data_IF_769772054448
#
_entry.id   IF_769772054448
#
_cell.length_a   1.000
_cell.length_b   1.000
_cell.length_c   1.000
_cell.angle_alpha   90.00
_cell.angle_beta   90.00
_cell.angle_gamma   90.00
#
_symmetry.space_group_name_H-M   'P 1'
#
loop_
_entity.id
_entity.type
_entity.pdbx_description
1 polymer ?
#
# COMPACT_ATOMS: atom_id res chain seq x y z
N UNK A 1 -18.64 3.41 -9.69
CA UNK A 1 -18.39 3.77 -8.33
C UNK A 1 -17.19 2.90 -7.28
N UNK A 2 -16.58 3.63 -6.45
CA UNK A 2 -15.28 2.70 -6.20
C UNK A 2 -15.60 2.27 -4.81
N UNK A 3 -15.12 1.01 -4.52
CA UNK A 3 -14.96 0.97 -2.89
C UNK A 3 -13.56 1.07 -2.55
N UNK A 4 -13.46 1.71 -1.51
CA UNK A 4 -12.38 2.11 -0.61
C UNK A 4 -12.35 0.98 0.09
N UNK A 5 -10.45 0.38 0.46
CA UNK A 5 -10.74 -0.80 1.74
C UNK A 5 -8.76 -0.61 2.25
N UNK A 6 -8.72 -0.93 3.94
CA UNK A 6 -8.20 -0.33 4.05
C UNK A 6 -7.73 -1.46 5.90
N UNK A 7 -7.08 -1.65 6.63
CA UNK A 7 -6.59 -2.20 7.50
C UNK A 7 -5.78 -1.21 8.04
N UNK A 8 -6.07 -1.22 9.63
CA UNK A 8 -5.87 0.13 10.26
C UNK A 8 -4.89 -0.55 11.78
N UNK A 9 -4.12 0.26 12.32
CA UNK A 9 -3.09 0.38 13.32
C UNK A 9 -4.21 0.37 14.74
N UNK A 10 -4.63 0.12 16.37
CA UNK A 10 -4.95 0.69 17.05
C UNK A 10 -5.32 1.79 17.17
N UNK A 11 -6.86 2.02 17.12
CA UNK A 11 -6.63 3.67 17.65
C UNK A 11 -6.95 3.91 18.80
N UNK A 12 -5.06 4.45 19.14
CA UNK A 12 -4.60 5.06 20.25
C UNK A 12 -4.05 5.78 19.19
N UNK A 13 -4.15 7.16 20.87
CA UNK A 13 -3.30 8.07 20.59
C UNK A 13 -2.81 8.84 19.17
N UNK A 14 -1.74 8.92 18.68
CA UNK A 14 -1.89 9.78 17.42
C UNK A 14 -2.25 8.79 16.11
N UNK A 15 -2.12 7.73 16.31
CA UNK A 15 -2.46 6.28 15.25
C UNK A 15 -4.12 6.55 15.23
N UNK A 16 -5.07 7.03 16.37
CA UNK A 16 -6.21 7.25 16.13
C UNK A 16 -6.37 8.26 15.63
N UNK A 17 -5.89 9.49 15.75
CA UNK A 17 -6.22 10.95 15.23
C UNK A 17 -5.62 10.60 13.62
N UNK A 18 -4.66 9.90 13.24
CA UNK A 18 -4.38 9.98 11.74
C UNK A 18 -5.07 9.18 10.99
N UNK A 19 -5.86 8.19 11.57
CA UNK A 19 -6.80 7.14 10.79
C UNK A 19 -8.34 7.80 10.87
N UNK A 20 -8.64 8.31 12.16
CA UNK A 20 -9.75 9.09 12.14
C UNK A 20 -10.07 9.85 10.85
N UNK A 21 -8.89 11.02 11.17
CA UNK A 21 -8.61 11.78 10.02
C UNK A 21 -9.41 11.17 8.23
N UNK A 22 -8.29 10.09 8.02
CA UNK A 22 -7.93 9.57 6.83
C UNK A 22 -9.45 9.01 6.10
N UNK A 23 -10.08 7.96 6.97
CA UNK A 23 -11.25 7.62 6.83
C UNK A 23 -12.53 8.44 6.89
N UNK A 24 -12.57 9.63 7.72
CA UNK A 24 -13.49 10.51 7.46
C UNK A 24 -13.57 11.73 6.76
N UNK A 25 -11.80 11.76 6.27
CA UNK A 25 -12.21 11.95 4.21
C UNK A 25 -12.98 11.27 3.62
N UNK A 26 -12.42 10.19 3.54
CA UNK A 26 -12.86 9.44 2.58
C UNK A 26 -14.88 9.29 2.44
N UNK A 27 -15.28 9.27 3.81
CA UNK A 27 -16.40 9.12 3.91
C UNK A 27 -16.78 10.55 3.02
N UNK A 28 -16.47 11.64 2.80
CA UNK A 28 -17.18 12.94 3.00
C UNK A 28 -16.62 13.20 1.08
N UNK A 29 -16.01 11.55 0.13
CA UNK A 29 -15.48 11.67 -1.44
C UNK A 29 -17.10 11.93 -1.52
N UNK A 30 -17.77 11.32 -1.73
CA UNK A 30 -19.26 10.64 -2.46
C UNK A 30 -20.08 9.11 -1.81
N UNK A 31 -21.44 9.75 -0.96
CA UNK A 31 -22.34 9.04 -0.59
C UNK A 31 -22.09 7.64 -1.12
N UNK A 32 -21.87 7.30 -2.30
CA UNK A 32 -21.81 5.99 -2.95
C UNK A 32 -20.53 5.25 -2.75
N UNK A 33 -19.57 5.88 -2.54
CA UNK A 33 -18.39 5.62 -2.19
C UNK A 33 -18.41 4.50 -0.78
N UNK A 34 -18.20 3.06 -1.51
CA UNK A 34 -18.05 2.39 -0.12
C UNK A 34 -16.37 2.09 0.57
N UNK A 35 -16.52 2.19 1.62
CA UNK A 35 -15.50 2.04 2.63
C UNK A 35 -15.38 0.52 3.43
N UNK A 36 -14.46 0.13 3.14
CA UNK A 36 -14.28 -1.06 3.84
C UNK A 36 -13.22 -1.22 5.07
N UNK A 37 -13.04 -1.47 6.50
CA UNK A 37 -12.32 -1.40 7.35
C UNK A 37 -11.46 -3.07 7.68
N UNK A 38 -10.58 -3.54 7.44
CA UNK A 38 -10.33 -4.88 7.90
C UNK A 38 -9.92 -4.91 9.05
N UNK A 39 -10.09 -5.93 9.55
CA UNK A 39 -9.11 -5.91 11.01
C UNK A 39 -10.15 -5.87 12.20
N UNK A 40 -9.76 -6.30 13.39
CA UNK A 40 -10.19 -6.37 15.19
C UNK A 40 -9.18 -5.69 15.84
N UNK A 41 -8.36 -4.59 15.03
CA UNK A 41 -7.81 -3.47 15.98
C UNK A 41 -8.64 -2.74 17.17
N UNK A 42 -8.36 -2.72 18.17
CA UNK A 42 -9.14 -1.82 18.98
C UNK A 42 -9.32 -0.58 18.66
N UNK A 43 -10.52 -0.37 18.87
CA UNK A 43 -11.75 0.82 18.48
C UNK A 43 -11.88 0.59 16.88
N UNK A 44 -11.17 -0.19 16.05
CA UNK A 44 -11.66 -0.26 14.70
C UNK A 44 -13.31 -0.52 14.63
N UNK A 45 -13.91 -1.52 15.65
CA UNK A 45 -15.49 -1.86 15.02
C UNK A 45 -16.34 0.00 15.67
N UNK A 46 -15.75 0.43 16.96
CA UNK A 46 -16.05 1.76 17.19
C UNK A 46 -16.06 2.78 15.89
N UNK A 47 -15.08 3.05 15.35
CA UNK A 47 -14.95 3.83 14.52
C UNK A 47 -15.73 3.41 13.06
N UNK A 48 -15.73 2.27 12.54
CA UNK A 48 -16.94 1.59 11.75
C UNK A 48 -18.20 2.20 11.80
N UNK A 49 -18.47 1.90 12.88
CA UNK A 49 -20.19 2.37 13.45
C UNK A 49 -20.39 3.48 13.44
N UNK A 50 -19.47 4.25 14.17
CA UNK A 50 -19.52 6.20 13.94
C UNK A 50 -19.43 6.55 13.02
N UNK A 51 -18.86 5.92 11.60
CA UNK A 51 -18.75 6.58 10.51
C UNK A 51 -19.54 5.76 9.39
N UNK A 52 -20.72 5.13 10.03
CA UNK A 52 -21.40 4.35 9.02
C UNK A 52 -20.86 3.41 7.84
N UNK A 53 -19.53 3.03 8.01
CA UNK A 53 -18.40 2.17 7.05
C UNK A 53 -18.63 0.44 7.64
N UNK A 54 -18.78 -0.21 6.33
CA UNK A 54 -18.61 -1.33 6.47
C UNK A 54 -17.28 -1.80 7.36
N UNK A 55 -17.56 -3.14 8.41
CA UNK A 55 -16.18 -3.53 9.35
C UNK A 55 -16.35 -4.94 8.55
N UNK A 56 -14.91 -5.38 8.48
CA UNK A 56 -15.01 -6.82 8.15
C UNK A 56 -13.58 -7.35 9.15
N UNK A 57 -14.02 -7.24 10.56
CA UNK A 57 -12.97 -8.09 11.59
C UNK A 57 -12.07 -9.25 11.56
N UNK A 58 -12.46 -10.27 10.35
CA UNK A 58 -11.63 -11.07 10.10
C UNK A 58 -10.47 -11.37 8.85
N UNK A 59 -8.97 -11.10 9.62
CA UNK A 59 -8.13 -11.20 8.47
C UNK A 59 -6.65 -12.38 9.04
N UNK A 60 -6.52 -12.87 7.83
CA UNK A 60 -5.62 -13.74 7.91
C UNK A 60 -3.88 -12.45 8.17
N UNK A 61 -2.99 -13.32 8.89
CA UNK A 61 -1.93 -12.42 10.00
C UNK A 61 -1.03 -13.23 9.85
N UNK A 62 -0.07 -12.46 9.50
CA UNK A 62 1.52 -13.29 9.46
C UNK A 62 1.66 -13.26 11.25
N UNK A 63 2.15 -14.74 11.56
CA UNK A 63 2.55 -14.96 13.42
C UNK A 63 1.30 -13.75 14.01
N UNK A 64 -0.25 -13.70 13.65
CA UNK A 64 -1.03 -13.72 14.64
C UNK A 64 -0.76 -11.66 14.63
N UNK A 65 0.23 -11.47 14.20
CA UNK A 65 0.33 -9.50 13.69
C UNK A 65 0.29 -8.76 12.41
N UNK A 66 0.74 -8.97 11.36
CA UNK A 66 0.71 -8.22 10.17
C UNK A 66 -0.16 -8.62 8.98
N UNK A 67 -1.08 -8.00 8.44
CA UNK A 67 -1.96 -8.87 8.13
C UNK A 67 -1.20 -9.31 6.55
N UNK A 68 -2.00 -10.19 6.18
CA UNK A 68 -1.56 -11.07 4.35
C UNK A 68 -2.16 -9.96 3.28
N UNK A 69 -1.08 -9.14 2.27
CA UNK A 69 -1.84 -8.23 1.12
C UNK A 69 -2.49 -9.61 0.43
N UNK A 70 -2.41 -10.61 0.26
CA UNK A 70 -3.03 -11.53 -0.38
C UNK A 70 -4.72 -11.60 0.54
N UNK A 71 -4.88 -12.06 1.27
CA UNK A 71 -5.86 -12.44 2.09
C UNK A 71 -6.98 -10.65 1.92
N UNK A 72 -6.00 -9.28 2.31
CA UNK A 72 -6.93 -8.29 2.09
C UNK A 72 -7.32 -8.42 0.89
N UNK A 73 -7.21 -8.10 -0.38
CA UNK A 73 -7.05 -7.67 -1.53
C UNK A 73 -8.48 -9.17 -1.71
N UNK A 74 -7.92 -10.41 -2.48
CA UNK A 74 -8.72 -11.28 -2.10
C UNK A 74 -10.02 -11.13 -2.00
N UNK A 75 -10.65 -10.57 -0.38
CA UNK A 75 -11.46 -10.51 0.45
C UNK A 75 -12.53 -9.24 -0.19
N UNK A 76 -11.46 -8.53 -0.14
CA UNK A 76 -11.87 -6.92 -0.90
C UNK A 76 -12.91 -7.24 -2.06
N UNK A 77 -12.35 -7.60 -3.05
CA UNK A 77 -12.42 -8.21 -4.68
C UNK A 77 -13.68 -9.05 -4.28
N UNK A 78 -13.62 -9.51 -3.34
CA UNK A 78 -14.73 -10.76 -3.13
C UNK A 78 -16.20 -9.97 -3.02
N UNK A 79 -16.15 -9.48 -1.79
CA UNK A 79 -17.04 -8.72 -0.92
C UNK A 79 -17.80 -7.13 -0.87
N UNK A 80 -16.77 -6.82 -2.18
CA UNK A 80 -16.66 -5.24 -2.55
C UNK A 80 -18.11 -4.70 -3.66
N UNK A 81 -18.78 -3.80 -3.16
CA UNK A 81 -19.91 -3.45 -3.99
C UNK A 81 -19.61 -3.13 -5.66
N UNK A 82 -18.24 -2.78 -5.73
CA UNK A 82 -18.27 -1.97 -6.70
C UNK A 82 -16.46 -2.49 -8.23
N UNK A 83 -17.07 -2.51 -9.43
CA UNK A 83 -15.94 -2.81 -10.06
C UNK A 83 -14.72 -2.18 -9.87
N UNK A 84 -14.68 -1.17 -9.07
CA UNK A 84 -13.41 -0.42 -8.87
C UNK A 84 -13.06 -0.36 -7.43
N UNK A 85 -11.76 -0.35 -7.01
CA UNK A 85 -11.55 -0.82 -5.51
C UNK A 85 -10.11 0.11 -5.49
N UNK A 86 -10.11 0.08 -4.90
CA UNK A 86 -9.09 1.17 -4.45
C UNK A 86 -7.95 0.76 -2.64
N UNK A 87 -7.07 -0.18 -2.58
CA UNK A 87 -6.60 -0.14 -0.99
C UNK A 87 -5.61 1.45 -0.98
N UNK A 88 -5.44 1.67 0.29
CA UNK A 88 -5.13 2.68 0.47
C UNK A 88 -4.49 2.43 2.18
N UNK A 89 -3.24 2.89 2.41
CA UNK A 89 -2.88 3.13 3.91
C UNK A 89 -3.80 3.88 4.93
N UNK A 90 -4.55 3.67 6.04
CA UNK A 90 -5.49 4.38 6.75
C UNK A 90 -5.14 5.51 7.29
N UNK A 91 -3.83 6.30 7.17
CA UNK A 91 -3.14 7.36 7.17
C UNK A 91 -3.01 8.61 6.26
N UNK A 92 -4.10 8.07 4.68
CA UNK A 92 -3.92 8.73 3.74
C UNK A 92 -5.00 9.50 3.54
N UNK A 93 -4.83 11.18 3.45
CA UNK A 93 -6.54 12.01 3.49
C UNK A 93 -6.64 11.46 2.14
N UNK A 94 -7.78 11.39 1.16
CA UNK A 94 -8.22 11.95 0.13
C UNK A 94 -9.15 13.13 -0.28
N UNK A 95 -9.55 13.83 -1.16
CA UNK A 95 -10.42 14.59 -1.39
C UNK A 95 -10.25 14.75 -2.92
N UNK A 96 -11.63 16.18 -3.16
CA UNK A 96 -12.04 15.48 -4.72
C UNK A 96 -11.50 15.64 -5.69
N UNK A 97 -9.78 16.18 -5.69
CA UNK A 97 -9.15 15.83 -6.69
C UNK A 97 -8.85 14.07 -6.74
N UNK A 98 -9.24 13.20 -5.99
CA UNK A 98 -8.58 12.10 -5.80
C UNK A 98 -10.16 11.53 -6.95
N UNK A 99 -11.47 11.76 -5.71
CA UNK A 99 -12.22 11.19 -6.93
C UNK A 99 -12.60 11.47 -8.27
N UNK A 100 -12.27 13.04 -8.60
CA UNK A 100 -11.85 13.23 -9.85
C UNK A 100 -10.98 12.87 -11.03
N UNK A 101 -9.96 12.14 -9.92
CA UNK A 101 -8.77 11.53 -11.02
C UNK A 101 -9.16 10.16 -11.08
N UNK A 102 -9.97 9.56 -10.00
CA UNK A 102 -10.77 8.08 -10.60
C UNK A 102 -11.70 8.13 -11.53
N UNK A 103 -12.36 8.92 -11.75
CA UNK A 103 -13.48 9.49 -12.50
C UNK A 103 -13.27 9.32 -14.44
N UNK A 104 -12.32 9.89 -13.84
CA UNK A 104 -11.46 10.48 -15.25
C UNK A 104 -10.49 8.94 -15.66
N UNK A 105 -9.48 8.45 -14.68
CA UNK A 105 -9.66 7.21 -15.30
C UNK A 105 -10.59 5.88 -15.88
N UNK A 106 -11.55 5.78 -15.13
CA UNK A 106 -12.35 4.92 -15.37
C UNK A 106 -13.21 5.54 -16.61
N UNK A 107 -13.76 6.10 -17.00
CA UNK A 107 -14.04 6.89 -17.94
C UNK A 107 -13.22 6.90 -19.22
N UNK A 108 -11.69 6.74 -19.31
CA UNK A 108 -11.08 6.91 -20.28
C UNK A 108 -10.75 4.96 -20.52
N UNK A 109 -10.40 4.10 -19.50
CA UNK A 109 -10.42 2.88 -19.76
C UNK A 109 -11.23 2.06 -18.74
N UNK A 110 -11.41 0.87 -18.93
CA UNK A 110 -12.17 -0.02 -17.92
C UNK A 110 -10.98 -0.95 -16.90
N UNK A 111 -9.96 -0.94 -17.36
CA UNK A 111 -8.83 -1.52 -17.27
C UNK A 111 -7.59 -0.78 -16.66
N UNK A 112 -7.15 -0.85 -15.62
CA UNK A 112 -6.16 0.24 -15.41
C UNK A 112 -5.76 0.01 -14.19
N UNK A 113 -4.54 0.21 -13.46
CA UNK A 113 -3.97 0.96 -12.08
C UNK A 113 -3.67 2.09 -12.19
N UNK A 114 -4.12 3.31 -11.14
CA UNK A 114 -4.16 4.73 -11.17
C UNK A 114 -3.70 4.59 -9.65
N UNK A 115 -1.93 5.49 -9.74
CA UNK A 115 -1.49 5.52 -8.49
C UNK A 115 -0.62 7.09 -8.07
N UNK A 116 -0.33 7.67 -7.26
CA UNK A 116 0.83 8.83 -7.15
C UNK A 116 1.78 8.60 -6.08
N UNK A 117 2.54 9.45 -6.49
CA UNK A 117 3.39 10.10 -5.10
C UNK A 117 2.36 10.97 -4.33
N UNK A 118 3.09 10.89 -2.79
CA UNK A 118 2.23 10.87 -1.57
C UNK A 118 3.36 12.40 -1.38
N UNK A 119 2.34 13.35 -0.52
CA UNK A 119 2.94 14.12 0.71
C UNK A 119 2.63 13.86 1.92
N UNK A 120 4.09 13.90 2.78
CA UNK A 120 4.00 13.99 4.26
C UNK A 120 3.80 14.95 4.87
N UNK A 121 2.73 15.22 5.78
CA UNK A 121 2.42 16.27 6.12
C UNK A 121 2.45 15.52 7.80
N UNK A 122 2.86 17.22 8.29
CA UNK A 122 2.57 16.62 10.03
C UNK A 122 1.21 17.52 10.29
N UNK A 123 0.36 16.34 10.67
CA UNK A 123 -1.03 16.61 11.34
C UNK A 123 -1.25 15.92 12.67
N UNK A 124 -1.16 16.88 13.77
CA UNK A 124 -1.38 15.99 14.86
C UNK A 124 -2.58 16.47 15.44
N UNK A 125 -3.55 17.01 14.63
CA UNK A 125 -4.85 16.96 15.86
C UNK A 125 -6.13 16.39 14.72
N UNK A 126 -7.38 16.42 14.93
CA UNK A 126 -8.30 16.18 14.40
C UNK A 126 -8.62 17.08 13.41
N UNK A 127 -8.77 17.26 11.90
CA UNK A 127 -9.22 18.11 10.84
C UNK A 127 -10.62 18.23 11.59
N UNK A 128 -11.11 19.96 11.16
CA UNK A 128 -12.61 20.13 11.18
C UNK A 128 -13.28 19.80 9.71
N UNK A 129 -13.97 18.73 9.11
CA UNK A 129 -14.58 18.58 8.48
C UNK A 129 -15.56 19.14 8.37
N UNK A 130 -16.01 19.96 9.36
CA UNK A 130 -17.51 20.87 9.27
C UNK A 130 -17.36 22.39 8.32
N UNK A 131 -15.93 22.50 8.46
CA UNK A 131 -16.06 23.65 7.60
C UNK A 131 -15.90 23.16 6.46
N UNK A 132 -16.38 23.99 4.98
CA UNK A 132 -16.53 23.66 3.60
C UNK A 132 -14.92 23.66 2.87
N UNK A 133 -14.42 24.61 3.39
CA UNK A 133 -13.16 24.67 2.95
C UNK A 133 -11.74 23.92 3.75
N UNK A 134 -12.05 22.48 4.24
CA UNK A 134 -11.45 22.01 4.75
C UNK A 134 -10.22 20.85 3.64
N UNK A 135 -10.75 20.63 2.54
CA UNK A 135 -10.12 19.83 1.19
C UNK A 135 -8.76 20.69 0.86
N UNK A 136 -9.42 22.29 0.34
CA UNK A 136 -8.49 23.56 -0.08
C UNK A 136 -7.61 23.52 1.07
N UNK A 137 -7.41 23.98 2.03
CA UNK A 137 -7.09 23.87 3.41
C UNK A 137 -5.60 23.02 3.46
N UNK A 138 -6.27 21.51 3.76
CA UNK A 138 -5.35 20.11 3.56
C UNK A 138 -4.07 20.55 2.59
N UNK A 139 -5.14 20.48 1.26
CA UNK A 139 -3.97 20.62 -0.02
C UNK A 139 -3.16 21.81 0.24
N UNK A 140 -3.35 23.06 0.38
CA UNK A 140 -2.42 23.96 0.72
C UNK A 140 -1.52 24.20 1.36
N UNK A 141 -2.01 23.58 2.81
CA UNK A 141 -0.99 23.11 3.37
C UNK A 141 0.33 21.78 3.34
N UNK A 142 -0.30 21.09 3.29
CA UNK A 142 0.17 19.64 2.41
C UNK A 142 1.35 20.45 1.24
N UNK A 143 1.05 20.62 0.48
CA UNK A 143 1.97 21.74 -0.73
C UNK A 143 3.11 22.63 -0.47
N UNK A 144 2.42 23.64 0.71
CA UNK A 144 3.54 24.68 1.24
C UNK A 144 4.69 24.33 2.28
N UNK A 145 4.14 23.31 3.67
CA UNK A 145 4.88 23.18 4.36
C UNK A 145 5.30 21.18 4.11
N UNK A 146 4.67 20.65 3.23
CA UNK A 146 5.28 19.36 3.67
C UNK A 146 5.80 18.50 2.68
N UNK A 147 6.38 17.80 2.79
CA UNK A 147 7.41 16.98 1.98
C UNK A 147 6.97 16.28 0.85
N UNK A 148 6.96 16.55 -0.03
CA UNK A 148 6.73 15.84 -1.50
C UNK A 148 7.77 14.69 -1.47
N UNK A 149 7.17 12.98 -1.34
CA UNK A 149 8.37 12.03 -1.52
C UNK A 149 8.26 12.00 -2.95
N UNK A 150 9.36 10.82 -3.05
CA UNK A 150 9.91 10.51 -4.11
C UNK A 150 9.04 9.43 -5.05
N UNK A 151 9.07 9.13 -6.13
CA UNK A 151 8.90 8.03 -6.89
C UNK A 151 8.23 6.67 -6.38
N UNK A 152 8.93 6.17 -5.59
CA UNK A 152 8.88 4.85 -4.87
C UNK A 152 7.92 4.58 -4.06
N UNK A 153 7.55 5.70 -3.53
CA UNK A 153 6.58 5.79 -2.08
C UNK A 153 4.57 5.78 -2.97
N UNK A 154 4.44 4.86 -2.89
CA UNK A 154 2.86 4.65 -3.24
C UNK A 154 2.04 4.13 -1.83
N UNK A 155 1.09 4.77 -1.46
CA UNK A 155 0.76 4.46 -0.70
C UNK A 155 -1.07 4.20 -1.09
N UNK A 156 -1.46 4.27 -2.35
CA UNK A 156 -2.70 3.73 -2.48
C UNK A 156 -3.05 3.23 -4.07
N UNK A 157 -3.66 2.42 -4.25
CA UNK A 157 -3.71 1.34 -5.54
C UNK A 157 -5.22 1.41 -6.00
N UNK A 158 -5.62 1.81 -6.64
CA UNK A 158 -7.31 2.11 -7.85
C UNK A 158 -6.95 0.99 -8.64
N UNK A 159 -7.52 -0.01 -8.16
CA UNK A 159 -7.58 -0.66 -9.97
C UNK A 159 -8.73 -1.34 -9.69
N UNK A 160 -8.85 -2.49 -11.22
CA UNK A 160 -10.02 -2.80 -11.86
C UNK A 160 -10.38 -4.07 -11.32
N UNK A 161 -11.53 -4.32 -10.48
CA UNK A 161 -11.85 -5.40 -9.96
C UNK A 161 -11.10 -6.74 -10.70
N UNK A 162 -10.31 -7.90 -9.86
CA UNK A 162 -9.97 -9.01 -10.90
C UNK A 162 -8.08 -8.84 -11.33
N UNK A 163 -7.92 -7.72 -11.14
CA UNK A 163 -6.32 -7.13 -11.50
C UNK A 163 -5.55 -8.33 -10.58
N UNK A 164 -5.82 -7.90 -9.50
CA UNK A 164 -4.73 -8.62 -8.45
C UNK A 164 -5.33 -10.28 -8.33
N UNK A 165 -5.28 -11.56 -9.07
CA UNK A 165 -5.68 -12.60 -7.91
C UNK A 165 -4.77 -13.64 -7.72
N UNK A 166 -3.29 -13.79 -7.97
CA UNK A 166 -2.29 -14.40 -7.54
C UNK A 166 -1.39 -13.52 -6.98
N UNK A 167 -1.98 -13.04 -5.78
CA UNK A 167 -0.90 -12.18 -5.05
C UNK A 167 -0.14 -13.45 -3.97
N UNK A 168 1.34 -13.71 -4.06
CA UNK A 168 2.51 -14.02 -2.87
C UNK A 168 1.72 -13.61 -1.54
N UNK A 169 1.87 -14.50 -0.11
CA UNK A 169 1.50 -13.93 1.16
C UNK A 169 2.57 -13.22 1.33
N UNK A 170 2.65 -11.91 0.49
CA UNK A 170 3.28 -10.45 1.70
C UNK A 170 1.93 -9.98 2.10
N UNK A 171 3.43 -9.56 3.24
CA UNK A 171 2.77 -8.86 4.60
C UNK A 171 2.76 -7.34 4.40
N UNK A 172 1.87 -6.36 4.57
CA UNK A 172 1.19 -4.95 4.82
C UNK A 172 2.03 -4.48 5.90
N UNK A 173 2.69 -3.29 5.63
CA UNK A 173 3.40 -2.85 6.37
C UNK A 173 5.11 -2.78 6.38
N UNK A 174 5.36 -3.84 5.62
CA UNK A 174 6.60 -4.17 5.18
C UNK A 174 7.18 -4.17 3.86
N UNK A 175 8.10 -3.14 3.30
CA UNK A 175 8.33 -2.82 1.76
C UNK A 175 8.21 -3.91 1.28
N UNK A 176 8.32 -4.12 -0.24
CA UNK A 176 8.67 -4.68 -1.53
C UNK A 176 7.01 -4.76 -1.86
N UNK A 177 6.11 -5.15 -1.19
CA UNK A 177 4.64 -4.98 -1.72
C UNK A 177 3.90 -4.24 -2.93
N UNK A 178 4.13 -3.21 -2.60
CA UNK A 178 3.63 -1.77 -3.01
C UNK A 178 4.13 -1.86 -4.17
N UNK A 179 5.76 -2.07 -4.25
CA UNK A 179 6.23 -2.46 -5.59
C UNK A 179 6.15 -3.59 -6.77
N UNK A 180 5.84 -4.61 -5.74
CA UNK A 180 5.43 -5.69 -6.72
C UNK A 180 3.94 -5.75 -7.23
N UNK A 181 2.95 -4.87 -6.65
CA UNK A 181 1.17 -4.34 -7.01
C UNK A 181 1.67 -3.79 -8.12
N UNK A 182 2.47 -2.58 -8.63
CA UNK A 182 2.73 -2.01 -9.77
C UNK A 182 3.41 -2.83 -10.81
N UNK A 183 4.15 -4.14 -10.42
CA UNK A 183 5.01 -4.37 -11.38
C UNK A 183 3.97 -5.66 -12.24
N UNK A 184 2.97 -6.04 -11.18
CA UNK A 184 2.05 -7.39 -11.46
C UNK A 184 0.88 -6.73 -12.10
N UNK A 185 0.63 -5.50 -12.46
CA UNK A 185 0.05 -4.65 -13.27
C UNK A 185 0.61 -4.63 -14.50
N UNK A 186 1.56 -4.28 -14.70
CA UNK A 186 2.92 -4.09 -15.76
C UNK A 186 2.95 -5.26 -16.35
N UNK A 187 3.07 -6.21 -16.00
CA UNK A 187 3.49 -7.61 -16.10
C UNK A 187 1.82 -8.42 -17.33
N UNK A 188 0.95 -7.75 -16.48
CA UNK A 188 -0.26 -8.23 -16.93
C UNK A 188 -0.70 -7.62 -18.31
N UNK A 189 0.08 -6.58 -18.95
CA UNK A 189 0.00 -5.17 -19.81
C UNK A 189 -1.69 -4.39 -19.35
N UNK A 190 -1.29 -4.04 -18.40
CA UNK A 190 -2.49 -3.13 -17.79
C UNK A 190 -1.58 -1.87 -17.59
N UNK A 191 -2.38 -0.93 -17.90
CA UNK A 191 -1.91 0.56 -18.22
C UNK A 191 -1.99 0.85 -16.72
N UNK A 192 -1.13 1.29 -16.25
CA UNK A 192 -0.31 1.81 -15.35
C UNK A 192 -0.11 3.54 -15.36
N UNK A 193 -1.44 4.12 -14.76
CA UNK A 193 -1.55 5.87 -14.82
C UNK A 193 -0.77 6.37 -13.65
N UNK A 194 -0.04 7.72 -13.59
CA UNK A 194 0.38 8.22 -12.19
C UNK A 194 -0.19 9.26 -12.25
N UNK A 195 -1.34 10.13 -11.43
CA UNK A 195 -2.07 10.74 -11.57
C UNK A 195 -1.38 11.66 -10.49
N UNK A 196 0.10 11.50 -9.99
CA UNK A 196 0.95 12.95 -9.01
C UNK A 196 0.44 14.10 -9.43
N UNK A 197 0.54 14.67 -10.69
CA UNK A 197 0.15 16.03 -11.55
C UNK A 197 -1.30 16.55 -10.82
N UNK A 198 -1.80 15.57 -10.71
CA UNK A 198 -3.43 16.08 -10.81
C UNK A 198 -3.70 15.72 -9.14
N UNK A 199 -3.64 14.88 -8.27
CA UNK A 199 -3.42 14.63 -6.96
C UNK A 199 -2.96 15.22 -6.35
N UNK A 200 -3.26 15.45 -5.04
CA UNK A 200 -2.53 15.74 -3.66
C UNK A 200 -3.02 14.62 -2.63
N UNK A 201 -2.43 13.68 -2.85
CA UNK A 201 -2.61 12.55 -2.24
C UNK A 201 -1.73 12.73 -0.87
N UNK A 202 -2.42 13.08 0.82
CA UNK A 202 -1.36 13.66 1.99
C UNK A 202 -1.57 12.43 2.64
N UNK A 203 -0.22 12.30 3.11
CA UNK A 203 0.17 10.88 3.92
C UNK A 203 0.63 11.85 5.69
N UNK A 204 -0.19 11.14 6.22
CA UNK A 204 -0.21 12.26 7.86
C UNK A 204 1.27 11.10 8.55
N UNK A 205 1.93 12.48 9.10
CA UNK A 205 3.45 11.85 9.62
C UNK A 205 3.09 10.98 10.36
N UNK A 206 3.81 9.59 10.83
CA UNK A 206 3.95 9.21 12.15
C UNK A 206 4.97 8.07 12.71
N UNK A 207 5.11 8.07 13.74
CA UNK A 207 6.08 7.10 14.20
C UNK A 207 5.81 5.67 13.53
N UNK A 208 7.30 5.00 13.78
CA UNK A 208 7.41 3.63 13.51
C UNK A 208 7.53 2.97 14.34
N UNK A 209 6.56 2.93 15.89
CA UNK A 209 6.75 2.70 16.75
C UNK A 209 5.04 1.71 16.88
N UNK A 210 5.15 0.38 16.57
CA UNK A 210 6.20 -0.81 17.52
C UNK A 210 6.53 -1.65 16.37
N UNK A 211 7.47 -1.56 15.50
CA UNK A 211 7.75 -2.19 14.90
C UNK A 211 9.57 -2.64 15.65
N UNK A 212 9.72 -3.97 15.86
CA UNK A 212 10.82 -4.11 16.76
C UNK A 212 12.01 -4.05 16.08
N UNK A 213 12.64 -3.50 14.94
CA UNK A 213 13.59 -3.24 14.55
C UNK A 213 13.39 -1.87 13.73
N UNK A 214 12.62 -1.33 14.33
CA UNK A 214 12.13 0.32 14.14
C UNK A 214 12.06 0.26 12.82
N UNK A 215 12.07 1.81 12.33
CA UNK A 215 11.70 2.39 10.68
C UNK A 215 12.59 1.29 9.61
N UNK A 216 14.07 0.89 10.09
CA UNK A 216 14.82 0.64 9.47
C UNK A 216 14.23 -1.19 9.18
N UNK A 217 13.62 -1.98 10.23
CA UNK A 217 13.30 -3.03 9.94
C UNK A 217 12.20 -3.34 8.93
N UNK A 218 11.34 -2.46 8.97
CA UNK A 218 10.34 -2.60 7.70
C UNK A 218 10.76 -2.60 6.34
N UNK A 219 12.38 -2.21 6.29
CA UNK A 219 12.90 -1.98 4.91
C UNK A 219 13.88 -2.84 4.38
N UNK A 220 14.64 -3.62 5.47
CA UNK A 220 15.68 -4.18 5.04
C UNK A 220 16.04 -5.57 6.72
N UNK A 221 14.97 -5.46 7.52
CA UNK A 221 14.55 -6.98 8.47
C UNK A 221 14.44 -7.74 7.77
N UNK A 222 14.45 -9.15 8.47
CA UNK A 222 13.96 -10.50 8.04
C UNK A 222 12.79 -10.55 7.30
N UNK A 223 12.00 -10.30 7.99
CA UNK A 223 10.34 -9.85 7.02
C UNK A 223 10.47 -9.18 5.93
N UNK A 224 11.00 -8.18 5.80
CA UNK A 224 11.59 -7.36 4.71
C UNK A 224 11.96 -8.20 3.39
N UNK A 225 13.22 -8.66 4.06
CA UNK A 225 13.95 -9.24 2.82
C UNK A 225 13.03 -11.11 2.84
N UNK A 226 12.02 -11.43 3.47
CA UNK A 226 11.06 -12.31 2.84
C UNK A 226 10.36 -11.72 2.27
N UNK A 227 9.39 -10.56 2.21
CA UNK A 227 8.56 -9.76 1.38
C UNK A 227 9.43 -9.80 -0.11
N UNK A 228 11.01 -9.21 0.02
CA UNK A 228 11.59 -9.73 -1.11
C UNK A 228 11.56 -10.44 -1.97
N UNK A 229 12.27 -11.70 -1.19
CA UNK A 229 12.18 -12.72 -1.68
C UNK A 229 10.92 -13.38 -3.10
N UNK A 230 9.63 -13.19 -1.95
CA UNK A 230 8.41 -13.50 -2.32
C UNK A 230 7.38 -12.71 -3.54
N UNK A 231 8.15 -11.64 -3.85
CA UNK A 231 8.10 -10.71 -4.83
C UNK A 231 8.45 -10.66 -5.63
N UNK A 232 9.45 -11.56 -5.85
CA UNK A 232 10.42 -11.91 -6.89
C UNK A 232 11.69 -10.87 -6.92
N UNK A 233 12.13 -10.10 -6.19
CA UNK A 233 13.31 -9.52 -5.68
C UNK A 233 13.04 -8.31 -6.76
N UNK A 234 14.66 -7.47 -7.23
CA UNK A 234 14.66 -6.16 -8.11
C UNK A 234 13.83 -5.96 -9.30
N UNK A 235 13.64 -7.69 -10.06
CA UNK A 235 13.05 -7.65 -11.15
C UNK A 235 11.65 -7.06 -11.36
N UNK A 236 10.80 -7.57 -10.45
CA UNK A 236 9.84 -7.22 -10.10
C UNK A 236 9.52 -6.07 -9.37
N UNK A 237 10.24 -5.15 -9.14
CA UNK A 237 9.99 -3.90 -8.92
C UNK A 237 9.52 -2.59 -9.65
N UNK A 238 8.47 -2.07 -9.47
CA UNK A 238 8.38 -1.12 -10.51
C UNK A 238 7.84 0.35 -9.19
N UNK A 239 7.65 1.06 -10.06
CA UNK A 239 6.81 2.55 -8.99
C UNK A 239 6.29 3.51 -9.79
N UNK A 240 5.46 4.37 -9.63
CA UNK A 240 5.49 5.24 -10.16
C UNK A 240 6.05 5.53 -11.40
N UNK A 241 7.38 6.02 -11.48
CA UNK A 241 7.78 6.36 -12.32
C UNK A 241 7.86 5.34 -13.70
N UNK A 242 7.74 4.20 -13.19
CA UNK A 242 7.18 3.22 -14.37
C UNK A 242 5.88 3.18 -14.73
N UNK A 243 5.28 4.19 -14.50
CA UNK A 243 3.51 4.66 -15.18
C UNK A 243 3.70 4.40 -16.95
N UNK A 244 2.81 3.91 -17.38
CA UNK A 244 3.24 3.91 -18.52
C UNK A 244 2.34 5.35 -19.12
N UNK A 245 1.01 5.63 -18.52
CA UNK A 245 0.26 6.49 -18.85
C UNK A 245 0.76 7.84 -17.48
N UNK A 246 0.32 8.98 -17.49
CA UNK A 246 0.00 10.49 -16.34
C UNK A 246 -1.54 11.49 -16.92
N UNK A 247 -1.87 11.18 -15.90
CA UNK A 247 -3.08 12.08 -15.89
C UNK A 247 -2.72 13.55 -15.52
N UNK A 248 -2.69 14.73 -16.78
CA UNK A 248 -2.11 15.86 -16.67
C UNK A 248 -2.68 17.13 -15.43
N UNK A 249 -2.45 17.80 -15.19
CA UNK A 249 -2.83 19.04 -14.59
C UNK A 249 -4.35 19.39 -14.77
N UNK A 250 -4.46 19.01 -16.19
CA UNK A 250 -5.76 19.65 -17.15
C UNK A 250 -7.10 18.44 -17.35
N UNK A 251 -6.49 17.51 -16.49
CA UNK A 251 -7.39 16.39 -16.53
C UNK A 251 -7.33 15.22 -17.73
N UNK A 252 -6.24 15.53 -18.32
CA UNK A 252 -6.12 14.36 -19.89
C UNK A 252 -4.98 13.29 -19.61
N UNK A 253 -5.72 12.29 -19.83
CA UNK A 253 -4.63 11.06 -19.75
C UNK A 253 -3.82 10.88 -20.97
N UNK A 254 -2.53 10.83 -20.65
CA UNK A 254 -1.51 10.76 -21.92
C UNK A 254 -0.22 9.69 -21.87
N UNK A 255 0.30 9.09 -22.80
CA UNK A 255 1.11 8.52 -22.71
C UNK A 255 2.43 8.96 -22.17
N UNK A 256 3.32 8.09 -21.21
CA UNK A 256 4.36 8.46 -20.55
C UNK A 256 5.59 8.28 -22.31
N UNK A 257 6.30 9.05 -22.37
CA UNK A 257 7.45 8.63 -23.27
C UNK A 257 8.68 8.08 -22.48
N UNK A 258 8.80 6.82 -22.95
CA UNK A 258 9.86 6.25 -22.53
C UNK A 258 11.41 6.37 -22.16
N UNK A 259 12.21 7.54 -23.07
CA UNK A 259 13.38 7.45 -23.06
C UNK A 259 13.39 8.41 -21.67
N UNK A 260 13.09 9.11 -20.32
CA UNK A 260 12.85 9.48 -19.45
C UNK A 260 13.20 8.25 -18.30
N UNK A 261 12.15 7.24 -18.55
CA UNK A 261 12.49 6.08 -17.54
C UNK A 261 13.79 5.14 -17.26
N UNK A 262 14.43 5.07 -18.28
CA UNK A 262 15.74 4.09 -18.26
C UNK A 262 16.94 4.61 -17.16
N UNK A 263 17.46 6.17 -17.37
CA UNK A 263 18.13 6.26 -16.54
C UNK A 263 18.08 6.98 -15.02
N UNK A 264 16.76 7.39 -14.84
CA UNK A 264 16.83 7.59 -13.11
C UNK A 264 16.17 6.12 -12.72
N UNK A 265 15.47 5.18 -13.11
CA UNK A 265 15.83 3.94 -13.15
C UNK A 265 16.93 3.06 -12.37
N UNK A 266 17.62 3.00 -13.88
CA UNK A 266 18.68 2.46 -13.36
C UNK A 266 19.71 2.69 -12.24
N UNK A 267 19.57 4.13 -11.61
CA UNK A 267 20.39 4.92 -10.24
C UNK A 267 19.45 4.30 -9.31
N UNK A 268 18.22 4.10 -9.24
CA UNK A 268 17.53 3.93 -8.24
C UNK A 268 17.59 2.28 -7.83
N UNK A 269 17.25 1.69 -8.85
CA UNK A 269 17.48 0.17 -8.78
C UNK A 269 18.77 -0.39 -8.16
N UNK A 270 20.04 0.31 -8.87
CA UNK A 270 21.22 0.47 -8.19
C UNK A 270 21.22 0.87 -7.18
N UNK A 271 20.96 1.93 -6.31
CA UNK A 271 20.93 1.93 -5.38
C UNK A 271 20.01 0.68 -4.21
N UNK A 272 19.03 0.41 -4.40
CA UNK A 272 18.02 -0.71 -3.68
C UNK A 272 18.81 -2.14 -3.72
N UNK A 273 19.87 -2.20 -5.02
CA UNK A 273 20.45 -3.78 -5.12
C UNK A 273 21.85 -3.68 -4.12
N UNK A 274 22.64 -2.22 -3.71
CA UNK A 274 23.21 -1.94 -3.31
C UNK A 274 23.19 -2.16 -1.55
N UNK A 275 22.05 -1.70 -0.82
CA UNK A 275 21.40 -1.34 0.36
C UNK A 275 20.75 -3.07 0.64
N UNK A 276 20.39 -3.83 -0.23
CA UNK A 276 20.09 -5.37 0.06
C UNK A 276 21.44 -5.71 -0.12
N UNK A 277 22.31 -5.75 -0.86
CA UNK A 277 24.23 -6.18 -0.66
C UNK A 277 24.37 -6.17 0.10
N UNK A 278 24.37 -4.90 0.93
CA UNK A 278 25.35 -4.61 1.98
C UNK A 278 24.23 -5.20 3.53
N UNK A 279 23.36 -5.23 3.31
CA UNK A 279 22.87 -5.42 4.26
C UNK A 279 23.16 -7.22 4.51
N UNK A 280 22.59 -8.22 3.58
CA UNK A 280 23.33 -9.22 3.30
C UNK A 280 24.86 -9.40 3.26
N UNK A 281 25.45 -9.29 3.27
CA UNK A 281 27.29 -8.85 3.30
C UNK A 281 27.16 -9.15 5.46
N UNK A 282 26.52 -7.98 6.34
CA UNK A 282 26.47 -7.72 7.08
C UNK A 282 25.96 -9.08 8.49
N UNK A 283 24.38 -9.40 7.91
CA UNK A 283 24.06 -10.79 8.00
C UNK A 283 25.34 -11.67 8.54
N UNK A 284 25.01 -12.24 9.92
CA UNK A 284 26.31 -13.65 9.84
C UNK A 284 26.00 -14.53 9.31
N UNK A 285 26.72 -15.60 8.81
CA UNK A 285 26.84 -16.02 7.55
C UNK A 285 26.00 -17.70 7.76
N UNK A 286 25.61 -17.98 8.90
CA UNK A 286 24.14 -18.89 8.98
C UNK A 286 23.06 -18.48 8.72
N UNK A 287 22.90 -17.23 8.29
CA UNK A 287 21.93 -16.98 7.47
C UNK A 287 21.74 -17.16 5.87
N UNK A 288 22.95 -17.19 5.69
CA UNK A 288 23.15 -17.69 3.91
C UNK A 288 23.32 -18.90 3.78
N UNK A 289 23.47 -19.77 4.98
CA UNK A 289 23.02 -21.40 4.56
C UNK A 289 21.55 -21.66 4.57
N UNK A 290 21.02 -20.89 5.82
CA UNK A 290 19.58 -21.01 5.35
C UNK A 290 18.57 -20.44 4.42
N UNK A 291 19.36 -19.65 3.30
CA UNK A 291 18.57 -19.38 2.09
C UNK A 291 18.77 -20.24 1.32
N UNK A 292 20.42 -20.74 1.09
CA UNK A 292 20.21 -21.43 0.00
C UNK A 292 19.93 -22.73 -0.08
N UNK A 293 19.47 -23.07 1.49
CA UNK A 293 19.13 -24.49 1.66
C UNK A 293 17.77 -24.82 2.25
N UNK A 294 16.99 -24.05 1.45
CA UNK A 294 15.57 -23.48 1.65
C UNK A 294 14.23 -24.26 0.40
N UNK A 295 15.59 -24.18 -0.86
CA UNK A 295 14.60 -24.89 -2.05
C UNK A 295 15.10 -26.56 -1.99
N UNK A 296 16.06 -26.86 -1.59
CA UNK A 296 16.57 -27.84 -1.31
C UNK A 296 15.70 -29.20 0.08
N UNK A 297 15.41 -28.41 0.79
CA UNK A 297 14.43 -28.86 1.67
C UNK A 297 12.85 -29.34 1.64
N UNK A 298 12.78 -27.67 0.71
CA UNK A 298 10.83 -27.53 0.18
C UNK A 298 11.05 -29.18 -1.20
N UNK A 299 11.71 -29.20 -2.25
CA UNK A 299 11.86 -30.21 -3.27
C UNK A 299 12.44 -31.76 -2.00
N UNK A 300 13.29 -31.95 -1.16
CA UNK A 300 13.23 -32.94 -0.07
C UNK A 300 12.31 -33.67 0.77
N UNK A 301 11.24 -32.97 0.83
CA UNK A 301 9.96 -32.93 1.88
C UNK A 301 10.18 -33.13 3.13
N UNK A 302 11.38 -32.30 3.82
CA UNK A 302 11.67 -31.84 5.02
C UNK A 302 10.77 -30.82 5.98
N UNK A 303 9.99 -31.28 5.80
CA UNK A 303 8.88 -30.67 7.16
C UNK A 303 9.92 -30.29 8.52
N UNK A 304 9.62 -28.69 8.93
CA UNK A 304 10.21 -28.17 10.39
C UNK A 304 9.53 -29.21 11.57
N UNK A 305 10.81 -29.70 12.56
CA UNK A 305 9.83 -30.32 13.49
C UNK A 305 9.00 -29.85 14.52
N UNK A 306 9.05 -28.12 14.41
CA UNK A 306 7.75 -27.30 14.85
C UNK A 306 6.40 -27.88 14.20
N UNK A 307 6.19 -28.29 13.10
CA UNK A 307 5.21 -28.96 12.48
C UNK A 307 5.07 -30.53 12.66
N UNK A 308 5.62 -30.96 13.33
CA UNK A 308 5.55 -32.50 13.76
C UNK A 308 4.71 -32.00 15.34
N UNK A 309 5.10 -31.75 15.86
CA UNK A 309 4.82 -30.83 17.39
C UNK A 309 3.50 -30.84 17.48
N UNK A 310 2.90 -29.85 16.64
CA UNK A 310 1.58 -29.30 16.91
C UNK A 310 0.19 -30.66 16.25
N UNK A 311 0.98 -32.07 15.48
CA UNK A 311 -0.57 -32.96 15.45
C UNK A 311 -0.18 -33.94 16.68
N UNK A 312 0.49 -33.89 17.87
CA UNK A 312 1.14 -34.44 18.52
C UNK A 312 0.50 -34.83 20.21
N UNK A 313 -0.32 -33.69 20.25
CA UNK A 313 -1.30 -32.79 21.37
C UNK A 313 -2.05 -33.53 21.22
N UNK A 314 -2.94 -34.37 22.43
CA UNK A 314 -4.49 -35.24 22.16
C UNK A 314 -5.63 -33.65 22.07
#
# INVERSE_FOLDING_TARGET
>A
MLTLFTTAKPFKGHSAIIQRNALKSWTLLDPDVEIILFGDEEGAAEIAAELGIRHEPHVERFQGKLPYVNFLFSRAQEIARHDYLCYANCDMLFMQDFLRAFEKAAQWQRRFLLVSQRWDADITDLIDFTRRDWDERTQHSARATGLKQDLRFVDFFVFSKGLYRNIPPLVVGISYWDWWAVWNALAQGVPVVDCTPYVTAVHQNHGYAPHPDGKGGTHLGPLAMQNYQLAGGLEHFRWTEDATHRLTRGGRISRKFIRVRYRTRAKDLWLEARRIFTYKIRQPAWFFLLDITRPARNVLGLRSEAARRSREKP
#
